data_IF_888611719240
#
_entry.id   IF_888611719240
#
_cell.length_a   1.000
_cell.length_b   1.000
_cell.length_c   1.000
_cell.angle_alpha   90.00
_cell.angle_beta   90.00
_cell.angle_gamma   90.00
#
_symmetry.space_group_name_H-M   'P 1'
#
loop_
_entity.id
_entity.type
_entity.pdbx_description
1 polymer ?
#
# COMPACT_ATOMS: atom_id res chain seq x y z
N UNK A 1 4.59 -6.39 -3.72
CA UNK A 1 4.95 -6.88 -4.65
C UNK A 1 3.41 -7.24 -5.30
N UNK A 2 2.24 -7.14 -4.35
CA UNK A 2 0.78 -7.41 -4.58
C UNK A 2 0.88 -6.11 -5.32
N UNK A 3 0.64 -4.92 -4.53
CA UNK A 3 0.16 -3.72 -4.89
C UNK A 3 1.74 -2.73 -6.33
N UNK A 4 2.10 -3.38 -6.21
CA UNK A 4 3.17 -3.11 -7.44
C UNK A 4 2.42 -3.79 -8.85
N UNK A 5 2.19 -4.82 -8.48
CA UNK A 5 1.75 -5.89 -9.83
C UNK A 5 0.06 -4.94 -9.78
N UNK A 6 -0.34 -4.52 -8.73
CA UNK A 6 -1.84 -3.63 -8.97
C UNK A 6 -1.31 -2.46 -10.15
N UNK A 7 -0.68 -1.72 -9.40
CA UNK A 7 -0.29 -0.56 -9.69
C UNK A 7 0.62 -0.67 -11.33
N UNK A 8 1.67 -1.23 -11.28
CA UNK A 8 1.29 -1.47 -13.00
C UNK A 8 0.54 -1.87 -14.00
N UNK A 9 -1.03 -2.81 -13.91
CA UNK A 9 -1.63 -3.42 -14.18
C UNK A 9 -2.58 -2.07 -14.86
N UNK A 10 -2.76 -1.22 -13.87
CA UNK A 10 -3.57 0.26 -13.72
C UNK A 10 -3.01 1.17 -15.17
N UNK A 11 -1.62 0.60 -14.91
CA UNK A 11 -0.91 1.57 -16.10
C UNK A 11 -1.04 1.65 -17.35
N UNK A 12 -0.81 -0.20 -17.68
CA UNK A 12 -1.13 -0.86 -18.85
C UNK A 12 -1.94 -0.55 -19.55
N UNK A 13 -3.35 -0.72 -18.30
CA UNK A 13 -4.91 -1.12 -18.70
C UNK A 13 -5.30 0.82 -19.28
N UNK A 14 -4.90 1.69 -18.47
CA UNK A 14 -5.86 2.52 -18.61
C UNK A 14 -5.65 3.24 -20.34
N UNK A 15 -6.44 4.16 -20.57
CA UNK A 15 -6.77 4.65 -22.01
C UNK A 15 -5.83 4.98 -23.41
N UNK A 16 -4.77 5.26 -22.36
CA UNK A 16 -3.74 5.98 -23.25
C UNK A 16 -2.41 4.54 -22.71
N UNK A 17 -2.80 3.62 -22.50
CA UNK A 17 -1.84 2.48 -21.98
C UNK A 17 -1.36 1.56 -22.90
N UNK A 18 -0.03 1.10 -23.20
CA UNK A 18 0.28 0.06 -24.03
C UNK A 18 -0.73 -1.14 -23.94
N UNK A 19 -1.81 -1.21 -23.33
CA UNK A 19 -2.51 -2.45 -23.30
C UNK A 19 -4.04 -1.95 -22.98
N UNK A 20 -4.48 -1.05 -23.56
CA UNK A 20 -5.48 0.00 -23.37
C UNK A 20 -6.61 -0.80 -23.14
N UNK A 21 -7.64 -1.33 -22.66
CA UNK A 21 -8.74 -2.11 -21.88
C UNK A 21 -9.31 -1.14 -21.01
N UNK A 22 -10.34 -0.51 -21.43
CA UNK A 22 -11.32 0.62 -20.59
C UNK A 22 -12.47 -0.46 -20.06
N UNK A 23 -12.39 -1.06 -20.04
CA UNK A 23 -13.82 -2.06 -19.15
C UNK A 23 -12.80 -2.64 -17.71
N UNK A 24 -11.53 -3.01 -18.37
CA UNK A 24 -10.31 -3.65 -16.92
C UNK A 24 -10.32 -2.45 -16.30
N UNK A 25 -9.64 -1.58 -17.18
CA UNK A 25 -9.03 -0.55 -16.19
C UNK A 25 -10.24 0.46 -15.38
N UNK A 26 -11.77 0.54 -15.84
CA UNK A 26 -12.42 0.84 -15.25
C UNK A 26 -12.84 -0.02 -13.78
N UNK A 27 -12.75 -1.20 -13.91
CA UNK A 27 -13.10 -1.99 -13.21
C UNK A 27 -12.11 -1.90 -11.78
N UNK A 28 -10.74 -2.34 -11.83
CA UNK A 28 -9.24 -1.89 -10.90
C UNK A 28 -9.22 -0.89 -10.46
N UNK A 29 -9.84 0.19 -11.21
CA UNK A 29 -9.85 1.46 -10.95
C UNK A 29 -10.32 2.36 -9.53
N UNK A 30 -12.04 1.53 -9.81
CA UNK A 30 -13.33 1.77 -9.02
C UNK A 30 -13.04 1.04 -7.57
N UNK A 31 -12.26 -0.87 -8.03
CA UNK A 31 -12.22 -1.64 -6.91
C UNK A 31 -11.01 -0.71 -6.04
N UNK A 32 -9.64 -0.05 -6.38
CA UNK A 32 -8.85 0.27 -6.01
C UNK A 32 -9.36 1.66 -4.98
N UNK A 33 -10.16 2.55 -5.54
CA UNK A 33 -10.86 3.57 -4.95
C UNK A 33 -11.57 3.54 -4.09
N UNK A 34 -12.41 2.60 -4.14
CA UNK A 34 -13.41 1.94 -3.46
C UNK A 34 -12.59 1.47 -2.19
N UNK A 35 -11.80 0.84 -1.95
CA UNK A 35 -11.35 -0.30 -0.80
C UNK A 35 -9.99 0.85 -0.03
N UNK A 36 -9.72 1.96 -0.88
CA UNK A 36 -8.97 3.18 -0.26
C UNK A 36 -9.90 4.75 0.86
N UNK A 37 -10.86 4.32 0.20
CA UNK A 37 -11.97 5.55 0.56
C UNK A 37 -12.66 4.84 1.88
N UNK A 38 -12.73 3.71 2.51
CA UNK A 38 -12.93 2.87 3.62
C UNK A 38 -11.65 3.27 4.62
N UNK A 39 -12.01 4.34 5.50
CA UNK A 39 -11.61 4.47 6.91
C UNK A 39 -10.72 3.09 7.38
N UNK A 40 -9.12 2.63 8.04
CA UNK A 40 -8.84 1.54 7.98
C UNK A 40 -9.23 0.94 9.31
N UNK A 41 -9.88 1.44 10.36
CA UNK A 41 -10.25 1.38 11.95
C UNK A 41 -11.91 0.42 10.95
N UNK A 42 -12.43 0.95 10.00
CA UNK A 42 -13.98 0.23 9.55
C UNK A 42 -13.62 -1.05 8.93
N UNK A 43 -12.34 -0.63 7.78
CA UNK A 43 -12.02 -1.68 7.12
C UNK A 43 -11.75 -3.32 8.55
N UNK A 44 -10.72 -2.80 9.45
CA UNK A 44 -11.02 -4.00 10.37
C UNK A 44 -11.89 -4.30 10.59
N UNK A 45 -13.39 -3.58 11.16
CA UNK A 45 -14.13 -4.29 11.37
C UNK A 45 -15.24 -5.26 10.26
N UNK A 46 -15.22 -4.58 9.44
CA UNK A 46 -15.96 -4.94 7.85
C UNK A 46 -15.08 -6.51 7.29
N UNK A 47 -14.27 -6.60 7.16
CA UNK A 47 -13.13 -7.51 6.83
C UNK A 47 -13.31 -8.72 7.85
N UNK A 48 -13.70 -8.15 9.13
CA UNK A 48 -13.95 -9.44 10.27
C UNK A 48 -13.84 -10.99 10.12
N UNK A 49 -14.96 -11.22 9.30
CA UNK A 49 -15.73 -12.32 8.81
C UNK A 49 -14.69 -12.77 8.03
N UNK A 50 -14.43 -12.10 6.81
CA UNK A 50 -13.25 -13.19 5.66
C UNK A 50 -11.78 -13.13 6.36
N UNK A 51 -11.48 -12.54 7.38
CA UNK A 51 -10.07 -12.68 8.57
C UNK A 51 -10.66 -13.94 8.94
N UNK A 52 -11.83 -14.16 9.54
CA UNK A 52 -11.88 -15.43 10.31
C UNK A 52 -12.13 -16.66 9.43
N UNK A 53 -12.59 -16.61 8.62
CA UNK A 53 -12.50 -17.36 7.64
C UNK A 53 -11.13 -17.79 7.27
N UNK A 54 -10.10 -17.28 6.99
CA UNK A 54 -8.55 -17.30 6.43
C UNK A 54 -8.03 -17.31 6.83
N UNK A 55 -7.99 -17.17 9.11
CA UNK A 55 -7.40 -16.98 10.05
C UNK A 55 -7.66 -18.43 10.53
N UNK A 56 -8.88 -17.93 11.39
CA UNK A 56 -9.59 -19.01 12.11
C UNK A 56 -9.29 -17.89 13.63
N UNK A 57 -9.22 -16.71 13.38
CA UNK A 57 -9.66 -16.05 14.65
C UNK A 57 -9.37 -14.57 13.96
N UNK A 58 -10.31 -13.30 14.93
CA UNK A 58 -10.48 -12.19 14.52
C UNK A 58 -9.64 -11.12 15.14
N UNK A 59 -8.73 -11.28 15.84
CA UNK A 59 -7.74 -10.42 16.83
C UNK A 59 -6.38 -11.63 17.07
N UNK A 60 -5.48 -10.55 17.13
CA UNK A 60 -3.87 -11.03 17.03
C UNK A 60 -3.22 -10.57 16.06
N UNK A 61 -1.83 -10.53 16.03
CA UNK A 61 -0.52 -10.52 15.16
C UNK A 61 -1.04 -11.02 13.85
N UNK A 62 -1.73 -12.08 13.54
CA UNK A 62 -1.97 -12.84 12.05
C UNK A 62 -2.85 -12.48 11.79
N UNK A 63 -3.95 -12.33 12.53
CA UNK A 63 -5.45 -11.75 11.94
C UNK A 63 -5.35 -10.15 11.54
N UNK A 64 -4.28 -9.48 11.86
CA UNK A 64 -4.24 -8.48 11.29
C UNK A 64 -3.44 -8.06 10.04
N UNK A 65 -2.78 -9.49 9.78
CA UNK A 65 -2.53 -9.43 8.22
C UNK A 65 -3.30 -8.86 7.11
N UNK A 66 -4.33 -9.57 7.34
CA UNK A 66 -5.51 -9.59 5.92
C UNK A 66 -6.14 -8.42 6.19
N UNK A 67 -6.78 -7.29 7.07
CA UNK A 67 -6.90 -5.73 7.06
C UNK A 67 -5.75 -5.17 6.09
N UNK A 68 -4.47 -5.57 6.81
CA UNK A 68 -2.98 -4.69 6.76
C UNK A 68 -3.06 -4.89 5.00
N UNK A 69 -3.40 -6.03 4.82
CA UNK A 69 -3.08 -6.22 3.13
C UNK A 69 -4.15 -5.58 2.45
N UNK A 70 -5.49 -5.87 3.02
CA UNK A 70 -6.59 -5.10 2.24
C UNK A 70 -6.48 -3.30 2.04
N UNK A 71 -5.94 -2.91 2.95
CA UNK A 71 -5.29 -1.50 3.11
C UNK A 71 -4.34 -0.79 2.13
N UNK A 72 -3.53 -1.77 2.30
CA UNK A 72 -2.06 -1.27 1.85
C UNK A 72 -1.84 -1.53 0.32
N UNK A 73 -2.25 -2.49 0.24
CA UNK A 73 -2.15 -2.93 -1.35
C UNK A 73 -2.45 -1.88 -2.37
N UNK A 74 -3.90 -1.65 -2.58
CA UNK A 74 -4.53 -0.44 -3.27
C UNK A 74 -3.80 1.10 -3.27
N UNK A 75 -3.32 1.23 -1.66
CA UNK A 75 -2.73 2.78 -1.44
C UNK A 75 -1.64 2.74 -2.44
N UNK A 76 -0.84 1.44 -1.96
CA UNK A 76 0.66 1.45 -2.95
C UNK A 76 0.59 1.05 -4.20
N UNK A 77 -0.63 -0.01 -4.95
CA UNK A 77 -1.25 0.50 -6.24
C UNK A 77 -1.24 1.51 -6.93
N UNK A 78 -1.50 2.54 -6.41
CA UNK A 78 -2.49 4.08 -6.34
C UNK A 78 -0.77 4.96 -6.94
N UNK A 79 0.05 4.90 -5.71
CA UNK A 79 1.11 5.14 -5.50
C UNK A 79 2.05 4.83 -7.10
N UNK A 80 2.55 3.43 -7.04
CA UNK A 80 2.89 3.13 -8.18
C UNK A 80 2.14 3.84 -9.55
N UNK A 81 0.95 3.45 -9.44
CA UNK A 81 0.56 3.95 -10.63
C UNK A 81 1.51 5.73 -11.60
N UNK A 82 1.06 6.28 -9.98
CA UNK A 82 1.36 7.65 -10.35
C UNK A 82 2.58 8.02 -10.39
N UNK A 83 3.97 7.20 -9.61
CA UNK A 83 4.96 7.34 -10.30
C UNK A 83 5.57 6.34 -11.53
N UNK A 84 4.59 5.64 -12.26
CA UNK A 84 5.16 5.07 -13.82
C UNK A 84 4.06 6.11 -14.45
N UNK A 85 3.23 7.12 -14.27
CA UNK A 85 2.59 8.19 -15.33
C UNK A 85 3.28 9.33 -15.35
N UNK A 86 4.80 9.26 -14.55
CA UNK A 86 5.56 10.33 -14.52
C UNK A 86 6.85 10.18 -15.77
N UNK A 87 6.50 8.79 -15.90
CA UNK A 87 7.97 8.52 -17.01
C UNK A 87 7.29 9.02 -17.93
N UNK A 88 8.51 9.69 -19.02
CA UNK A 88 8.14 10.15 -20.15
C UNK A 88 7.28 9.48 -21.31
N UNK A 89 6.41 9.43 -21.56
CA UNK A 89 4.95 9.01 -22.77
C UNK A 89 6.22 8.97 -23.67
N UNK A 90 7.22 9.60 -24.73
CA UNK A 90 7.82 9.60 -25.75
C UNK A 90 9.27 8.52 -25.67
N UNK A 91 9.67 8.39 -24.83
CA UNK A 91 10.81 7.07 -24.68
C UNK A 91 9.27 5.62 -24.33
N UNK A 92 8.24 5.63 -24.14
CA UNK A 92 7.51 4.97 -24.43
C UNK A 92 6.59 4.60 -25.71
N UNK A 93 7.00 5.53 -26.64
CA UNK A 93 6.54 5.52 -27.97
C UNK A 93 7.69 5.20 -28.88
N UNK A 94 8.90 5.63 -28.53
CA UNK A 94 9.97 4.97 -29.38
C UNK A 94 10.37 3.68 -29.10
N UNK A 95 9.99 3.28 -27.73
CA UNK A 95 10.15 1.83 -27.82
C UNK A 95 9.20 0.74 -28.22
N UNK A 96 8.05 1.38 -28.38
CA UNK A 96 6.39 0.78 -29.57
C UNK A 96 7.43 0.96 -30.58
N UNK A 97 7.70 2.10 -31.60
CA UNK A 97 7.97 2.23 -32.25
C UNK A 97 9.14 1.69 -33.02
N UNK A 98 9.74 0.96 -32.24
CA UNK A 98 10.99 -0.24 -32.41
C UNK A 98 10.55 -1.37 -32.59
N UNK A 99 9.42 -1.74 -32.49
CA UNK A 99 8.84 -2.98 -32.25
C UNK A 99 8.83 -3.89 -30.68
N UNK A 100 9.70 -3.21 -29.34
CA UNK A 100 9.36 -3.55 -28.17
C UNK A 100 7.90 -4.33 -28.11
N UNK A 101 8.36 -5.22 -27.56
CA UNK A 101 7.10 -6.46 -26.76
C UNK A 101 6.67 -5.51 -25.62
N UNK A 102 5.44 -5.34 -25.13
CA UNK A 102 4.59 -5.05 -23.90
C UNK A 102 5.49 -5.38 -22.53
N UNK A 103 5.64 -6.51 -22.37
CA UNK A 103 6.45 -7.08 -21.73
C UNK A 103 8.36 -6.66 -21.23
N UNK A 104 8.75 -6.16 -22.32
CA UNK A 104 9.72 -5.16 -22.99
C UNK A 104 9.70 -4.12 -22.24
N UNK A 105 8.59 -3.56 -22.67
CA UNK A 105 8.44 -2.07 -22.03
C UNK A 105 8.22 -1.79 -20.66
N UNK A 106 7.23 -2.77 -20.12
CA UNK A 106 7.26 -2.67 -18.56
C UNK A 106 8.59 -2.82 -17.80
N UNK A 107 9.32 -3.91 -18.43
CA UNK A 107 10.61 -3.89 -17.66
C UNK A 107 11.55 -2.84 -17.78
N UNK A 108 11.78 -2.65 -19.01
CA UNK A 108 13.12 -1.77 -19.39
C UNK A 108 13.31 -0.24 -19.39
N UNK A 109 11.48 0.37 -19.79
CA UNK A 109 11.13 1.32 -19.58
C UNK A 109 10.64 1.83 -18.52
N UNK A 110 9.12 1.01 -18.16
CA UNK A 110 8.52 1.84 -17.29
C UNK A 110 9.08 1.32 -15.39
N UNK A 111 9.49 0.36 -15.15
CA UNK A 111 10.26 -0.25 -13.93
C UNK A 111 11.86 0.70 -13.94
N UNK A 112 12.60 0.77 -15.19
CA UNK A 112 13.64 1.07 -15.38
C UNK A 112 13.74 2.27 -15.32
N UNK A 113 13.07 3.63 -15.85
CA UNK A 113 13.42 4.69 -15.81
C UNK A 113 12.10 5.15 -14.41
N UNK A 114 10.98 4.72 -13.80
CA UNK A 114 10.44 4.97 -12.95
C UNK A 114 10.71 4.73 -11.91
N UNK A 115 12.27 3.69 -12.08
CA UNK A 115 12.97 3.02 -10.55
C UNK A 115 13.25 4.27 -9.32
N UNK A 116 13.26 5.59 -9.41
CA UNK A 116 13.92 6.53 -8.40
C UNK A 116 12.29 6.93 -7.71
N UNK A 117 11.48 6.99 -8.53
CA UNK A 117 9.95 7.47 -7.82
C UNK A 117 9.93 6.10 -6.97
N UNK A 118 9.51 5.02 -8.02
CA UNK A 118 9.52 3.93 -7.43
C UNK A 118 9.69 3.57 -5.89
N UNK A 119 10.68 3.72 -5.69
CA UNK A 119 11.90 3.62 -4.70
C UNK A 119 11.03 5.02 -3.64
N UNK A 120 10.54 6.10 -3.98
CA UNK A 120 10.31 7.08 -2.72
C UNK A 120 9.00 6.60 -2.92
N UNK A 121 8.17 6.17 -3.33
CA UNK A 121 6.95 5.79 -3.76
C UNK A 121 6.44 4.84 -2.51
N UNK A 122 7.94 3.97 -2.57
CA UNK A 122 7.48 2.62 -1.56
C UNK A 122 8.14 3.09 -0.27
N UNK A 123 8.89 3.91 -0.16
CA UNK A 123 9.13 5.05 0.75
C UNK A 123 7.80 5.20 1.78
N UNK A 124 7.07 6.00 1.64
CA UNK A 124 6.02 6.39 2.10
C UNK A 124 5.48 5.41 1.90
N UNK A 125 4.91 4.53 1.48
CA UNK A 125 3.66 3.00 2.05
C UNK A 125 4.82 2.36 2.68
N UNK A 126 5.40 2.21 3.73
CA UNK A 126 6.43 1.61 4.42
C UNK A 126 5.61 2.82 5.40
N UNK A 127 5.67 3.90 5.69
CA UNK A 127 5.65 5.18 6.57
C UNK A 127 4.15 4.77 6.80
N UNK A 128 3.39 4.49 5.75
CA UNK A 128 2.00 4.66 5.98
C UNK A 128 1.44 3.37 6.55
N UNK A 129 2.06 2.06 6.21
CA UNK A 129 2.22 0.91 6.62
C UNK A 129 2.48 1.01 8.39
N UNK A 130 3.33 1.88 9.01
CA UNK A 130 3.64 1.93 10.25
C UNK A 130 2.42 2.53 11.08
N UNK A 131 1.70 3.42 10.33
CA UNK A 131 1.00 4.37 10.81
C UNK A 131 -0.62 2.75 10.68
N UNK A 132 -0.45 2.24 9.94
CA UNK A 132 -2.11 1.44 10.06
C UNK A 132 -1.66 -0.17 10.62
N UNK A 133 -0.11 -0.68 10.80
CA UNK A 133 -0.05 -1.40 12.23
C UNK A 133 -0.43 -1.36 13.13
N UNK A 134 0.18 0.43 13.53
CA UNK A 134 -0.33 1.08 15.10
C UNK A 134 -2.00 0.93 15.38
N UNK A 135 -2.48 1.04 14.17
CA UNK A 135 -4.43 1.37 14.45
C UNK A 135 -4.49 -0.37 14.47
N UNK A 136 -3.71 -0.92 14.08
CA UNK A 136 -4.21 -2.65 14.51
C UNK A 136 -4.00 -2.76 15.83
N UNK A 137 -3.06 -1.89 16.68
CA UNK A 137 -3.06 -2.50 18.05
C UNK A 137 -4.60 -2.47 18.60
N UNK A 138 -5.72 -1.73 17.96
CA UNK A 138 -6.87 -2.24 18.37
C UNK A 138 -7.88 -3.16 18.57
N UNK A 139 -7.27 -4.31 17.89
CA UNK A 139 -7.54 -5.45 17.35
C UNK A 139 -6.44 -6.82 18.34
N UNK A 140 -5.66 -6.19 19.00
CA UNK A 140 -4.52 -6.77 20.29
C UNK A 140 -4.03 -7.38 19.13
N UNK A 141 -3.33 -6.45 17.58
CA UNK A 141 -2.35 -7.20 17.05
C UNK A 141 -0.65 -6.98 18.03
N UNK A 142 -0.64 -6.41 18.79
CA UNK A 142 0.52 -6.83 19.09
C UNK A 142 1.65 -5.34 19.13
N UNK A 143 2.68 -5.76 19.17
CA UNK A 143 3.60 -4.37 18.91
C UNK A 143 3.61 -3.12 19.26
N UNK A 144 4.46 -2.10 19.19
CA UNK A 144 4.05 -0.58 19.80
C UNK A 144 2.97 0.06 19.78
N UNK A 145 1.84 0.04 18.35
CA UNK A 145 0.88 0.59 18.94
C UNK A 145 -0.63 0.06 19.88
N UNK A 146 -0.27 -1.60 19.59
CA UNK A 146 -1.02 -2.05 21.13
C UNK A 146 -0.86 -1.60 22.14
N UNK A 147 0.79 -1.37 22.69
CA UNK A 147 1.27 -0.68 24.16
C UNK A 147 1.25 0.42 23.89
N UNK A 148 0.84 1.24 23.01
CA UNK A 148 0.21 2.35 23.09
C UNK A 148 -1.18 2.71 23.14
N UNK A 149 -2.25 1.67 22.78
CA UNK A 149 -3.68 1.68 22.86
C UNK A 149 -3.91 1.23 23.56
N UNK A 150 -3.69 -0.42 24.49
CA UNK A 150 -4.33 -0.81 24.94
C UNK A 150 -3.70 -0.68 26.52
N UNK A 151 -2.28 -0.21 26.75
CA UNK A 151 -1.56 -0.18 28.05
C UNK A 151 -1.64 1.38 28.23
N UNK A 152 -1.06 2.31 27.31
CA UNK A 152 -0.42 3.55 27.87
C UNK A 152 -2.32 4.81 27.96
N UNK A 153 -2.87 4.54 26.28
CA UNK A 153 -4.43 5.66 26.35
C UNK A 153 -5.43 4.53 27.39
N UNK A 154 -5.69 3.67 27.43
CA UNK A 154 -7.24 2.54 27.74
C UNK A 154 -6.55 2.59 28.94
N UNK A 155 -5.60 2.75 29.70
CA UNK A 155 -5.31 3.00 31.58
C UNK A 155 -4.69 4.28 32.01
N UNK A 156 -4.68 5.11 30.99
CA UNK A 156 -4.19 6.59 31.76
C UNK A 156 -3.13 6.76 31.82
N UNK A 157 -2.11 5.85 31.23
CA UNK A 157 -0.25 5.49 31.37
C UNK A 157 0.24 6.67 30.41
N UNK A 158 0.17 7.81 30.27
CA UNK A 158 0.52 8.68 29.42
C UNK A 158 1.85 8.96 29.24
N UNK A 159 2.94 8.31 30.13
CA UNK A 159 4.36 8.14 30.20
C UNK A 159 4.66 6.89 28.89
N UNK A 160 3.70 5.69 28.95
CA UNK A 160 3.88 4.69 28.07
C UNK A 160 3.54 5.08 26.93
N UNK A 161 2.24 5.93 26.84
CA UNK A 161 1.92 6.28 25.27
C UNK A 161 2.93 7.07 25.00
N UNK A 162 3.44 8.08 25.65
CA UNK A 162 5.08 8.86 25.01
C UNK A 162 5.63 8.17 24.61
N UNK A 163 6.70 7.50 25.44
CA UNK A 163 7.41 6.60 24.89
C UNK A 163 7.23 5.70 23.63
N UNK A 164 6.25 4.81 23.51
CA UNK A 164 5.93 4.42 22.24
C UNK A 164 5.85 5.50 21.15
N UNK A 165 5.07 6.46 21.29
CA UNK A 165 5.07 7.69 20.05
C UNK A 165 6.61 7.67 19.76
N UNK A 166 7.89 8.17 20.49
CA UNK A 166 8.86 8.64 20.25
C UNK A 166 9.73 7.06 19.84
N UNK A 167 9.31 5.86 19.77
CA UNK A 167 10.21 4.61 19.43
C UNK A 167 9.34 4.72 18.05
N UNK A 168 8.20 5.20 17.63
CA UNK A 168 7.32 5.07 16.50
C UNK A 168 7.92 5.91 15.68
N UNK A 169 8.25 7.16 16.08
CA UNK A 169 8.96 8.64 15.49
C UNK A 169 10.43 8.11 14.83
N UNK A 170 11.30 7.43 15.92
CA UNK A 170 12.49 7.13 15.25
C UNK A 170 12.76 6.40 14.27
N UNK A 171 11.80 5.51 14.29
CA UNK A 171 11.00 4.13 13.17
C UNK A 171 10.79 4.68 11.92
N UNK A 172 10.29 5.82 11.61
CA UNK A 172 9.53 6.57 10.82
C UNK A 172 10.85 7.40 10.23
N UNK A 173 11.62 8.05 10.76
CA UNK A 173 12.40 8.95 10.97
C UNK A 173 13.68 7.38 9.79
N UNK A 174 14.30 6.73 10.88
CA UNK A 174 15.31 5.59 10.18
C UNK A 174 14.66 5.29 8.36
N UNK A 175 13.74 4.98 8.70
CA UNK A 175 12.35 4.22 6.92
C UNK A 175 13.22 5.73 6.19
N UNK A 176 12.94 7.18 6.78
CA UNK A 176 12.97 8.16 5.63
C UNK A 176 14.33 8.64 5.48
N UNK A 177 15.80 7.90 5.71
CA UNK A 177 16.97 8.24 5.68
C UNK A 177 17.55 7.69 4.45
N UNK A 178 16.23 6.45 3.98
CA UNK A 178 16.75 5.63 2.80
C UNK A 178 16.43 6.21 1.41
#
# INVERSE_FOLDING_TARGET
ILGLGLGVLLVLTQPQGILADGTSYQLLDKLTNLLRSVPFIILLAVISPLTSYLIGTTVGTTASLVPLVCGIVPFYARQVQNALLDVDQGIVEAAQSMGSSPIAIIFRVYLKEGLPDLIRVSIVTVISLIGLTTMAGAIDAGGLGDIAISIGYARFENDVTFVAMIIILILVFAVQLF
#
